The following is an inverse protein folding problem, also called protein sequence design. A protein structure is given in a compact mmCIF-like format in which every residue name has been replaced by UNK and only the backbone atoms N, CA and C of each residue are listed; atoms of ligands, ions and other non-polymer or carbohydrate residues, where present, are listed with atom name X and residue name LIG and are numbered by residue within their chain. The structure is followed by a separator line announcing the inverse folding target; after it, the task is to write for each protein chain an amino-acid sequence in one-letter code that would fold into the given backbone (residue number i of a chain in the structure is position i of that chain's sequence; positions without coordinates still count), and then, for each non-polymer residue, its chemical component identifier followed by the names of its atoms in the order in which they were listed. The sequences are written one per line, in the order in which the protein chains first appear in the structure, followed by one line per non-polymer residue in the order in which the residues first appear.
data_IF_147770964695
#
_entry.id   IF_147770964695
#
_cell.length_a   1.000
_cell.length_b   1.000
_cell.length_c   1.000
_cell.angle_alpha   90.00
_cell.angle_beta   90.00
_cell.angle_gamma   90.00
#
_symmetry.space_group_name_H-M   'P 1'
#
loop_
_entity.id
_entity.type
_entity.pdbx_description
1 polymer ?
#
# COMPACT_ATOMS: atom_id res chain seq x y z
N UNK A 1 -2.27 -17.58 3.32
CA UNK A 1 -3.38 -17.07 2.86
C UNK A 1 -3.94 -17.51 1.50
N UNK A 2 -5.31 -17.58 1.10
CA UNK A 2 -5.97 -18.45 0.42
C UNK A 2 -5.59 -17.73 -0.88
N UNK A 3 -4.71 -18.32 -1.85
CA UNK A 3 -4.45 -17.96 -3.10
C UNK A 3 -5.63 -17.44 -3.44
N UNK A 4 -6.69 -18.23 -3.72
CA UNK A 4 -7.45 -17.43 -4.81
C UNK A 4 -8.48 -16.34 -3.94
N UNK A 5 -8.40 -16.01 -2.49
CA UNK A 5 -8.92 -14.77 -2.33
C UNK A 5 -7.58 -13.80 -2.98
N UNK A 6 -6.61 -14.06 -2.48
CA UNK A 6 -5.28 -12.78 -2.87
C UNK A 6 -5.30 -12.78 -4.44
N UNK A 7 -5.64 -13.90 -5.51
CA UNK A 7 -5.83 -13.52 -6.64
C UNK A 7 -6.94 -12.71 -6.97
N UNK A 8 -7.94 -13.04 -6.58
CA UNK A 8 -9.19 -12.43 -6.67
C UNK A 8 -9.21 -10.63 -6.18
N UNK A 9 -8.32 -10.32 -5.32
CA UNK A 9 -7.95 -8.77 -4.88
C UNK A 9 -7.24 -8.25 -6.17
N UNK A 10 -5.83 -9.08 -6.35
CA UNK A 10 -4.80 -8.59 -6.97
C UNK A 10 -5.68 -8.33 -8.62
N UNK A 11 -6.21 -9.33 -9.40
CA UNK A 11 -7.13 -9.33 -10.34
C UNK A 11 -8.23 -8.26 -10.80
N UNK A 12 -8.85 -8.01 -9.57
CA UNK A 12 -10.03 -6.91 -8.96
C UNK A 12 -9.04 -5.14 -9.33
N UNK A 13 -7.76 -5.24 -8.29
CA UNK A 13 -7.01 -3.76 -8.60
C UNK A 13 -6.70 -3.72 -10.10
N UNK A 14 -5.68 -4.93 -11.31
CA UNK A 14 -5.36 -4.70 -12.35
C UNK A 14 -6.39 -4.23 -13.55
N UNK A 15 -7.87 -4.97 -13.34
CA UNK A 15 -8.46 -5.05 -14.48
C UNK A 15 -9.66 -4.01 -14.17
N UNK A 16 -9.31 -3.03 -13.06
CA UNK A 16 -10.70 -1.89 -12.89
C UNK A 16 -10.03 -0.82 -13.65
N UNK A 17 -11.49 -0.23 -13.73
CA UNK A 17 -11.23 1.12 -14.53
C UNK A 17 -10.77 2.50 -14.03
N UNK A 18 -10.08 2.94 -14.40
CA UNK A 18 -9.03 4.10 -13.76
C UNK A 18 -9.80 5.15 -14.85
N UNK A 19 -10.63 5.92 -13.93
CA UNK A 19 -10.66 7.21 -14.49
C UNK A 19 -9.84 8.33 -14.49
N UNK A 20 -9.30 8.84 -12.78
CA UNK A 20 -8.49 9.76 -12.26
C UNK A 20 -7.21 9.26 -11.65
N UNK A 21 -6.31 10.07 -12.18
CA UNK A 21 -4.70 9.98 -12.17
C UNK A 21 -4.47 9.74 -10.22
N UNK A 22 -5.71 9.76 -9.00
CA UNK A 22 -6.12 9.61 -7.74
C UNK A 22 -6.10 7.63 -7.65
N UNK A 23 -6.80 7.75 -8.69
CA UNK A 23 -7.50 6.24 -8.80
C UNK A 23 -6.18 5.15 -9.18
N UNK A 24 -5.72 5.47 -10.00
CA UNK A 24 -4.08 5.16 -10.88
C UNK A 24 -3.57 4.63 -9.68
N UNK A 25 -3.14 5.94 -8.86
CA UNK A 25 -2.15 5.36 -7.82
C UNK A 25 -2.40 4.80 -6.64
N UNK A 26 -3.52 4.87 -5.92
CA UNK A 26 -4.05 4.28 -4.80
C UNK A 26 -3.85 3.11 -5.68
N UNK A 27 -4.26 2.31 -6.83
CA UNK A 27 -4.24 1.06 -7.58
C UNK A 27 -3.10 0.39 -7.37
N UNK A 28 -2.11 0.91 -7.88
CA UNK A 28 -0.53 1.15 -8.16
C UNK A 28 0.00 0.66 -6.84
N UNK A 29 -0.23 1.57 -6.20
CA UNK A 29 0.61 1.09 -4.37
C UNK A 29 -0.15 0.23 -4.08
N UNK A 30 -1.22 -0.14 -3.88
CA UNK A 30 -2.12 -0.75 -3.14
C UNK A 30 -1.95 -2.30 -3.65
N UNK A 31 -1.72 -2.75 -5.13
CA UNK A 31 -1.28 -3.98 -6.03
C UNK A 31 0.27 -3.81 -5.48
N UNK A 32 1.02 -3.36 -5.62
CA UNK A 32 2.55 -3.25 -5.73
C UNK A 32 2.85 -3.98 -4.04
N UNK A 33 2.54 -3.35 -3.23
CA UNK A 33 2.95 -4.10 -1.48
C UNK A 33 2.21 -5.62 -1.60
N UNK A 34 0.74 -5.40 -1.89
CA UNK A 34 0.25 -7.26 -1.95
C UNK A 34 0.77 -8.28 -2.99
N UNK A 35 1.76 -7.64 -4.25
CA UNK A 35 2.19 -8.75 -5.32
C UNK A 35 3.39 -8.82 -4.68
N UNK A 36 4.02 -7.91 -4.28
CA UNK A 36 5.84 -8.08 -3.06
C UNK A 36 5.52 -8.72 -2.20
N UNK A 37 4.57 -8.85 -1.11
CA UNK A 37 4.02 -9.49 0.06
C UNK A 37 4.29 -11.03 -0.14
N UNK A 38 3.27 -11.59 -1.52
CA UNK A 38 3.34 -12.55 -1.23
C UNK A 38 3.83 -13.18 -2.69
N UNK A 39 4.87 -12.41 -3.07
CA UNK A 39 5.54 -13.02 -4.29
C UNK A 39 5.22 -13.12 -5.36
N UNK A 40 3.67 -12.57 -6.07
CA UNK A 40 2.89 -12.65 -6.59
C UNK A 40 3.69 -12.22 -7.97
N UNK A 41 3.60 -12.68 -9.18
CA UNK A 41 3.92 -11.85 -10.74
C UNK A 41 2.78 -11.52 -11.55
N UNK A 42 3.46 -10.35 -12.35
CA UNK A 42 2.39 -10.37 -13.23
C UNK A 42 1.78 -11.06 -14.34
N UNK A 43 2.38 -12.14 -14.93
CA UNK A 43 1.78 -13.43 -15.53
C UNK A 43 0.51 -14.27 -14.80
N UNK A 44 0.54 -14.30 -13.34
CA UNK A 44 -0.23 -14.98 -13.30
C UNK A 44 -1.57 -14.00 -12.89
N UNK A 45 -1.94 -13.22 -13.59
CA UNK A 45 -2.97 -12.52 -13.78
C UNK A 45 -4.47 -12.99 -14.67
N UNK A 46 -3.52 -13.84 -15.52
CA UNK A 46 -3.87 -13.98 -16.93
C UNK A 46 -4.31 -15.74 -16.82
N UNK A 47 -3.48 -16.06 -15.62
CA UNK A 47 -3.61 -17.61 -15.58
C UNK A 47 -4.79 -18.20 -14.63
N UNK A 48 -4.78 -19.70 -14.90
CA UNK A 48 -5.89 -20.60 -13.77
C UNK A 48 -5.39 -19.87 -12.72
N UNK A 49 -6.44 -19.76 -11.42
CA UNK A 49 -6.22 -19.33 -10.47
C UNK A 49 -6.64 -20.95 -9.61
N UNK A 50 -5.08 -21.44 -9.27
CA UNK A 50 -4.98 -22.47 -8.54
C UNK A 50 -5.54 -21.93 -6.35
N UNK A 51 -6.66 -23.41 -6.11
CA UNK A 51 -6.68 -23.15 -4.31
C UNK A 51 -5.70 -23.77 -3.95
N UNK A 52 -4.48 -22.93 -2.60
CA UNK A 52 -3.72 -23.22 -2.16
C UNK A 52 -3.38 -22.35 -1.05
N UNK A 53 -2.40 -22.47 0.10
CA UNK A 53 -2.44 -21.63 0.89
C UNK A 53 -1.04 -21.16 0.73
N UNK A 54 -0.73 -19.41 0.23
CA UNK A 54 -0.03 -18.82 -0.44
C UNK A 54 0.78 -18.11 0.81
N UNK A 55 2.37 -18.96 1.42
CA UNK A 55 2.82 -17.94 2.02
C UNK A 55 3.00 -16.49 1.77
N UNK A 56 3.66 -15.89 2.86
CA UNK A 56 4.07 -14.59 2.89
C UNK A 56 5.41 -14.16 2.78
N UNK A 57 6.47 -14.14 1.76
CA UNK A 57 7.56 -14.05 1.44
C UNK A 57 8.34 -12.66 1.98
N UNK A 58 7.13 -11.20 2.52
CA UNK A 58 8.12 -10.41 3.20
C UNK A 58 7.91 -10.24 4.44
N UNK A 59 8.74 -9.99 5.26
CA UNK A 59 9.00 -9.66 6.58
C UNK A 59 8.48 -8.66 7.22
N UNK A 60 7.82 -8.44 8.16
CA UNK A 60 7.46 -7.42 9.03
C UNK A 60 8.17 -5.96 8.99
N UNK A 61 9.63 -6.46 8.89
CA UNK A 61 10.40 -5.26 8.86
C UNK A 61 10.67 -4.59 7.57
N UNK A 62 10.61 -5.70 6.76
CA UNK A 62 10.60 -5.11 4.88
C UNK A 62 9.52 -4.67 4.40
N UNK A 63 8.27 -4.60 5.15
CA UNK A 63 7.25 -3.81 5.03
C UNK A 63 7.39 -2.65 5.77
N UNK A 64 7.89 -2.59 6.98
CA UNK A 64 8.00 -1.18 7.38
C UNK A 64 9.27 -0.34 7.09
N UNK A 65 9.93 -1.11 6.43
CA UNK A 65 10.71 -0.01 5.31
C UNK A 65 10.01 0.49 4.31
N UNK A 66 9.31 -0.34 3.91
CA UNK A 66 8.68 0.51 2.62
C UNK A 66 7.46 1.69 3.26
N UNK A 67 7.00 0.92 4.16
CA UNK A 67 5.96 2.54 4.91
C UNK A 67 6.99 3.45 5.05
N UNK A 68 8.32 3.65 5.55
CA UNK A 68 9.06 4.67 5.65
C UNK A 68 9.42 5.09 4.61
N UNK A 69 9.45 4.87 3.40
CA UNK A 69 9.91 5.64 2.38
C UNK A 69 8.69 6.16 2.03
N UNK A 70 7.60 5.85 2.00
CA UNK A 70 6.29 6.79 1.73
C UNK A 70 6.44 7.70 2.55
N UNK A 71 6.02 7.30 3.94
CA UNK A 71 6.49 8.50 5.14
C UNK A 71 7.23 9.77 4.77
N UNK A 72 8.76 8.79 4.41
CA UNK A 72 9.97 10.16 3.91
C UNK A 72 9.38 10.69 3.00
N UNK A 73 8.64 10.37 1.95
CA UNK A 73 8.28 11.30 0.86
C UNK A 73 7.43 12.18 1.31
N UNK A 74 6.31 12.33 2.11
CA UNK A 74 5.44 12.68 3.09
C UNK A 74 5.96 13.95 3.69
N UNK A 75 7.23 13.60 4.50
CA UNK A 75 8.09 14.42 5.78
C UNK A 75 8.93 15.52 4.32
N UNK A 76 9.34 14.83 3.33
CA UNK A 76 9.90 15.89 2.83
C UNK A 76 8.98 16.28 2.17
N UNK A 77 7.99 16.42 1.44
CA UNK A 77 6.89 17.84 0.76
C UNK A 77 6.60 18.62 1.71
N UNK A 78 6.34 18.46 2.94
CA UNK A 78 6.22 19.37 3.87
C UNK A 78 7.12 20.88 4.61
N UNK A 79 8.15 19.98 3.92
CA UNK A 79 9.26 20.94 4.48
C UNK A 79 9.53 22.39 3.59
N UNK A 80 9.43 22.46 2.62
CA UNK A 80 9.29 23.54 1.49
C UNK A 80 7.45 24.06 1.62
N UNK A 81 6.71 23.89 2.43
CA UNK A 81 5.63 24.42 2.18
C UNK A 81 4.31 23.64 0.90
N UNK A 82 5.00 22.64 0.13
CA UNK A 82 4.28 22.56 -1.09
C UNK A 82 3.07 21.32 -0.65
N UNK A 83 1.87 22.18 -0.34
CA UNK A 83 1.05 21.70 0.17
C UNK A 83 -0.17 20.60 -0.70
N UNK A 84 0.38 20.68 -1.77
CA UNK A 84 -0.73 20.01 -3.36
C UNK A 84 -0.26 18.67 -3.24
N UNK A 85 1.32 18.42 -2.92
CA UNK A 85 2.59 17.75 -3.13
C UNK A 85 2.78 17.04 -1.74
N UNK A 86 2.36 17.76 -0.70
CA UNK A 86 2.13 17.31 1.08
C UNK A 86 0.61 15.95 0.77
N UNK A 87 -0.39 16.77 0.36
CA UNK A 87 -1.84 15.80 0.18
C UNK A 87 -1.46 14.75 -0.81
N UNK A 88 -0.41 14.81 -1.65
CA UNK A 88 -0.40 13.58 -2.71
C UNK A 88 0.17 12.92 -2.06
N UNK A 89 1.20 12.77 -0.88
CA UNK A 89 2.15 11.89 -0.69
C UNK A 89 1.48 11.13 0.85
N UNK A 90 0.67 12.22 1.32
CA UNK A 90 -0.20 11.68 2.39
C UNK A 90 -1.20 10.63 1.95
N UNK A 91 -1.81 10.53 1.11
CA UNK A 91 -2.87 9.93 0.27
C UNK A 91 -1.78 8.47 -0.13
N UNK A 92 -1.05 9.07 -0.71
CA UNK A 92 0.03 7.57 -0.64
C UNK A 92 0.04 6.49 0.68
N UNK A 93 0.54 7.48 1.33
CA UNK A 93 0.69 6.57 3.00
C UNK A 93 -0.32 5.88 2.96
N UNK A 94 -1.76 6.49 3.32
CA UNK A 94 -2.85 5.74 3.54
C UNK A 94 -3.22 4.66 2.04
N UNK A 95 -2.77 4.78 0.92
CA UNK A 95 -2.83 3.95 0.29
C UNK A 95 -2.04 2.25 0.56
N UNK A 96 -0.83 2.81 0.81
CA UNK A 96 0.33 1.87 1.41
C UNK A 96 -0.64 0.87 2.34
N UNK A 97 -1.03 1.71 3.35
CA UNK A 97 -1.57 1.24 4.83
C UNK A 97 -2.87 0.40 4.57
N UNK A 98 -3.57 0.94 3.65
CA UNK A 98 -5.11 0.07 2.77
C UNK A 98 -4.52 -1.33 1.86
N UNK A 99 -3.60 -1.34 1.17
CA UNK A 99 -2.78 -2.53 0.91
C UNK A 99 -2.34 -3.60 1.63
N UNK A 100 -1.69 -2.77 2.87
CA UNK A 100 -0.98 -3.88 4.28
C UNK A 100 -2.46 -4.50 4.93
N UNK A 101 -3.45 -3.50 4.74
CA UNK A 101 -4.61 -3.97 5.84
C UNK A 101 -5.32 -4.97 5.38
N UNK A 102 -5.19 -5.62 3.72
CA UNK A 102 -6.05 -6.71 3.02
C UNK A 102 -5.16 -7.83 3.80
N UNK A 103 -4.37 -8.48 3.95
CA UNK A 103 -3.20 -9.28 4.47
C UNK A 103 -2.95 -9.05 6.25
N UNK A 104 -3.08 -8.00 6.29
CA UNK A 104 -2.25 -7.75 8.19
C UNK A 104 -2.94 -6.79 8.77
N UNK A 105 -3.62 -6.60 9.23
CA UNK A 105 -4.76 -6.09 9.79
C UNK A 105 -4.43 -5.11 10.72
N UNK A 106 -3.24 -5.91 11.79
CA UNK A 106 -2.37 -5.43 12.94
C UNK A 106 -1.62 -4.21 12.54
N UNK A 107 -0.81 -4.69 11.76
CA UNK A 107 -0.33 -4.20 10.97
C UNK A 107 -0.13 -3.18 10.33
N UNK A 108 -1.33 -3.03 9.73
CA UNK A 108 -1.89 -2.33 9.14
C UNK A 108 -2.06 -1.14 9.93
N UNK A 109 -3.20 -1.07 11.41
CA UNK A 109 -3.45 -0.14 11.83
C UNK A 109 -2.00 0.40 13.36
N UNK A 110 -1.19 -0.21 13.46
CA UNK A 110 0.13 0.05 13.96
C UNK A 110 0.76 1.48 12.78
N UNK A 111 0.75 1.11 11.62
CA UNK A 111 1.17 1.83 10.66
C UNK A 111 0.47 3.45 10.55
N UNK A 112 -0.57 3.19 10.55
CA UNK A 112 -2.10 4.55 10.77
C UNK A 112 -1.90 4.82 12.00
N UNK A 113 -1.57 4.49 13.02
CA UNK A 113 -1.03 5.18 14.26
C UNK A 113 -0.24 6.00 14.55
N UNK A 114 1.00 5.22 14.13
CA UNK A 114 2.27 5.83 13.79
C UNK A 114 2.38 7.19 13.15
N UNK A 115 1.72 7.07 11.95
CA UNK A 115 1.65 8.51 10.84
C UNK A 115 0.73 9.25 11.18
N UNK A 116 -0.29 8.73 12.22
CA UNK A 116 -1.38 9.83 13.14
C UNK A 116 -0.92 10.52 14.28
N UNK A 117 0.20 9.93 14.60
CA UNK A 117 1.04 10.49 15.54
C UNK A 117 2.14 11.73 14.92
N UNK A 118 2.73 11.36 13.58
CA UNK A 118 3.48 11.94 13.12
C UNK A 118 2.81 13.21 12.63
N UNK A 119 1.90 12.59 11.44
CA UNK A 119 0.84 13.90 11.04
C UNK A 119 0.51 15.07 12.22
N UNK A 120 0.43 14.93 13.27
CA UNK A 120 0.03 15.86 14.13
C UNK A 120 0.81 16.36 14.86
N UNK A 121 2.18 15.97 14.73
CA UNK A 121 2.83 16.96 15.70
C UNK A 121 3.44 17.70 14.67
N UNK A 122 3.83 17.22 13.08
CA UNK A 122 3.91 18.16 12.19
C UNK A 122 2.68 19.20 11.81
N UNK A 123 1.88 19.58 11.71
CA UNK A 123 0.69 20.76 11.67
C UNK A 123 0.79 20.98 13.06
N UNK A 124 1.34 20.85 14.20
CA UNK A 124 1.52 22.40 15.26
C UNK A 124 2.67 22.94 15.51
N UNK A 125 3.68 23.28 14.10
CA UNK A 125 4.18 24.11 13.59
C UNK A 125 3.40 25.23 12.95
#
# INVERSE_FOLDING_TARGET
MNNKELMKKVIELDTQPLYTREQSQRVMIQISIIRKAFGVKNSETDAKVLDYERERILSNQEIEKEFKQYVGYWEWAIKPNNQDKARTFENQVYDFIEGVRFFDENLAESFKESFAILFKNRLKL
#
